data_IF_996749903222
#
_entry.id   IF_996749903222
#
_cell.length_a   1.000
_cell.length_b   1.000
_cell.length_c   1.000
_cell.angle_alpha   90.00
_cell.angle_beta   90.00
_cell.angle_gamma   90.00
#
_symmetry.space_group_name_H-M   'P 1'
#
loop_
_entity.id
_entity.type
_entity.pdbx_description
1 polymer ?
#
# COMPACT_ATOMS: atom_id res chain seq x y z
N UNK A 1 6.51 -20.13 11.94
CA UNK A 1 6.24 -21.57 11.06
C UNK A 1 7.09 -21.02 9.63
N UNK A 2 8.09 -21.18 9.03
CA UNK A 2 8.97 -20.66 7.65
C UNK A 2 8.70 -21.64 6.35
N UNK A 3 7.47 -20.62 6.17
CA UNK A 3 6.90 -20.93 4.52
C UNK A 3 8.58 -21.16 3.52
N UNK A 4 9.20 -22.03 3.18
CA UNK A 4 10.43 -22.33 2.30
C UNK A 4 9.50 -21.35 0.56
N UNK A 5 9.89 -20.19 0.47
CA UNK A 5 9.72 -19.89 -0.80
C UNK A 5 10.21 -21.29 -2.07
N UNK A 6 9.90 -22.39 -2.58
CA UNK A 6 10.55 -23.04 -3.43
C UNK A 6 11.40 -22.24 -4.40
N UNK A 7 12.56 -22.43 -4.60
CA UNK A 7 13.36 -21.91 -5.25
C UNK A 7 14.38 -20.72 -5.06
N UNK A 8 14.15 -20.34 -4.06
CA UNK A 8 15.51 -18.96 -3.12
C UNK A 8 16.80 -20.10 -3.77
N UNK A 9 17.66 -19.93 -3.86
CA UNK A 9 19.36 -20.35 -3.96
C UNK A 9 19.27 -20.44 -2.31
N UNK A 10 20.35 -21.35 -1.48
CA UNK A 10 20.19 -21.77 -0.16
C UNK A 10 20.75 -21.05 0.87
N UNK A 11 21.00 -19.48 -0.06
CA UNK A 11 21.80 -18.53 0.42
C UNK A 11 21.23 -17.00 0.62
N UNK A 12 19.77 -17.49 0.44
CA UNK A 12 18.97 -16.33 0.53
C UNK A 12 17.90 -16.51 1.08
N UNK A 13 17.99 -15.65 2.98
CA UNK A 13 17.05 -15.35 3.73
C UNK A 13 15.83 -14.42 3.45
N UNK A 14 15.05 -14.66 3.24
CA UNK A 14 13.80 -13.53 3.27
C UNK A 14 12.99 -14.08 4.69
N UNK A 15 13.17 -13.12 5.21
CA UNK A 15 11.92 -12.79 6.43
C UNK A 15 10.47 -12.78 5.83
N UNK A 16 10.02 -13.23 6.58
CA UNK A 16 8.10 -13.47 6.38
C UNK A 16 7.50 -12.06 6.99
N UNK A 17 7.30 -11.96 5.41
CA UNK A 17 6.72 -9.54 5.57
C UNK A 17 5.56 -10.05 6.15
N UNK A 18 5.09 -10.67 7.52
CA UNK A 18 3.82 -10.48 8.11
C UNK A 18 4.38 -9.17 9.56
N UNK A 19 5.80 -9.77 9.89
CA UNK A 19 6.27 -9.04 11.28
C UNK A 19 7.32 -7.74 10.34
N UNK A 20 7.24 -7.36 9.41
CA UNK A 20 7.61 -6.01 8.65
C UNK A 20 7.02 -5.21 8.02
N UNK A 21 5.42 -5.57 7.40
CA UNK A 21 5.06 -4.31 7.39
C UNK A 21 4.10 -3.37 8.13
N UNK A 22 5.54 -2.91 8.95
CA UNK A 22 4.42 -1.22 9.69
C UNK A 22 4.38 -0.45 8.10
N UNK A 23 3.34 0.81 8.28
CA UNK A 23 3.30 1.60 7.87
C UNK A 23 4.01 2.71 7.70
N UNK A 24 4.74 2.64 8.94
CA UNK A 24 5.56 3.61 9.62
C UNK A 24 6.83 3.44 10.62
N UNK A 25 7.86 3.92 9.57
CA UNK A 25 9.36 3.91 10.05
C UNK A 25 9.39 4.63 11.05
N UNK A 26 9.24 4.03 12.37
CA UNK A 26 9.63 4.82 13.62
C UNK A 26 10.64 4.11 14.38
N UNK A 27 11.17 4.96 15.57
CA UNK A 27 12.55 4.52 16.12
C UNK A 27 12.13 2.91 16.90
N UNK A 28 10.96 2.29 16.67
CA UNK A 28 10.38 1.03 17.31
C UNK A 28 10.66 0.01 16.10
N UNK A 29 9.81 0.54 14.86
CA UNK A 29 10.74 -0.01 13.64
C UNK A 29 12.22 -0.56 13.55
N UNK A 30 12.74 0.58 13.46
CA UNK A 30 14.37 0.44 13.37
C UNK A 30 15.12 -0.35 14.56
N UNK A 31 14.16 -0.24 15.56
CA UNK A 31 15.25 -1.35 17.16
C UNK A 31 14.46 -2.88 16.15
N UNK A 32 13.41 -3.23 16.04
CA UNK A 32 12.71 -4.40 15.80
C UNK A 32 13.59 -4.74 14.33
N UNK A 33 14.03 -3.92 13.06
CA UNK A 33 14.49 -4.27 11.79
C UNK A 33 16.26 -4.43 12.15
N UNK A 34 16.90 -3.84 13.18
CA UNK A 34 17.90 -4.30 13.62
C UNK A 34 18.06 -5.33 14.31
N UNK A 35 17.63 -5.63 15.51
CA UNK A 35 17.06 -7.38 16.30
C UNK A 35 17.23 -8.42 15.04
N UNK A 36 15.99 -8.03 14.08
CA UNK A 36 16.10 -9.54 12.87
C UNK A 36 17.77 -9.44 12.37
N UNK A 37 17.92 -8.35 11.90
CA UNK A 37 19.32 -8.52 11.63
C UNK A 37 20.60 -9.30 12.11
N UNK A 38 20.31 -9.12 13.71
CA UNK A 38 21.13 -9.85 13.98
C UNK A 38 20.73 -11.21 14.72
N UNK A 39 19.54 -11.48 14.53
CA UNK A 39 18.91 -13.41 14.48
C UNK A 39 19.43 -13.67 13.39
N UNK A 40 19.28 -13.02 12.05
CA UNK A 40 19.95 -13.77 10.74
C UNK A 40 21.43 -13.33 10.91
N UNK A 41 22.16 -12.78 11.28
CA UNK A 41 23.90 -12.81 11.49
C UNK A 41 23.98 -14.19 11.98
N UNK A 42 23.00 -14.10 13.69
CA UNK A 42 23.71 -15.72 14.36
C UNK A 42 23.75 -16.66 13.90
N UNK A 43 22.03 -16.79 12.86
CA UNK A 43 21.87 -17.93 12.07
C UNK A 43 22.84 -18.65 10.98
N UNK A 44 23.02 -17.65 9.83
CA UNK A 44 23.87 -17.73 8.96
C UNK A 44 25.29 -16.84 8.55
N UNK A 45 26.00 -16.37 9.86
CA UNK A 45 27.19 -15.64 10.47
C UNK A 45 27.23 -14.76 8.89
N UNK A 46 26.63 -14.26 8.28
CA UNK A 46 26.52 -13.41 7.15
C UNK A 46 25.61 -12.05 7.57
N UNK A 47 25.68 -10.98 7.45
CA UNK A 47 25.02 -9.93 7.49
C UNK A 47 24.15 -9.75 6.41
N UNK A 48 22.58 -9.43 6.71
CA UNK A 48 21.90 -9.33 5.62
C UNK A 48 22.26 -8.09 4.47
N UNK A 49 21.47 -8.12 3.12
CA UNK A 49 21.00 -6.64 2.98
C UNK A 49 19.17 -6.32 3.26
N UNK A 50 19.18 -5.28 3.63
CA UNK A 50 17.86 -5.44 3.98
C UNK A 50 17.29 -3.81 3.37
N UNK A 51 15.70 -4.24 2.94
CA UNK A 51 15.32 -3.17 2.08
C UNK A 51 13.75 -2.37 2.73
N UNK A 52 13.56 -1.22 3.33
CA UNK A 52 12.63 -0.24 4.40
C UNK A 52 12.02 0.02 3.43
N UNK A 53 10.26 0.03 3.27
CA UNK A 53 8.94 0.58 2.70
C UNK A 53 8.74 1.37 3.25
N UNK A 54 9.09 3.06 3.51
CA UNK A 54 7.93 4.15 4.35
C UNK A 54 6.82 4.29 3.47
N UNK A 55 5.95 3.32 3.37
CA UNK A 55 4.23 3.05 3.14
C UNK A 55 3.81 4.35 3.62
N UNK A 56 3.34 4.62 4.63
CA UNK A 56 2.98 6.05 5.21
C UNK A 56 3.70 7.26 5.75
N UNK A 57 4.46 6.61 6.19
CA UNK A 57 5.51 7.70 6.42
C UNK A 57 6.90 6.95 7.15
N UNK A 58 8.18 7.78 7.20
CA UNK A 58 9.44 7.80 7.51
C UNK A 58 9.78 8.84 8.63
N UNK A 59 10.13 8.10 10.03
CA UNK A 59 10.52 9.46 10.78
C UNK A 59 11.46 10.41 10.50
N UNK A 60 11.34 11.27 10.96
CA UNK A 60 12.42 12.32 10.57
C UNK A 60 13.75 12.10 10.54
N UNK A 61 13.99 11.83 12.00
CA UNK A 61 15.64 11.19 12.49
C UNK A 61 15.56 10.27 11.74
N UNK A 62 15.06 8.82 11.24
CA UNK A 62 15.70 8.10 10.58
C UNK A 62 15.65 8.77 9.19
N UNK A 63 14.77 9.42 8.37
CA UNK A 63 15.42 10.52 6.71
C UNK A 63 16.68 11.11 7.10
N UNK A 64 16.74 12.13 7.87
CA UNK A 64 18.07 13.01 8.42
C UNK A 64 19.26 11.91 8.53
N UNK A 65 18.87 10.61 8.96
CA UNK A 65 20.28 9.97 9.10
C UNK A 65 20.78 9.07 7.46
N UNK A 66 19.98 9.10 6.56
CA UNK A 66 20.41 8.63 5.38
C UNK A 66 21.35 9.39 4.62
N UNK A 67 21.90 9.18 3.04
CA UNK A 67 22.25 9.28 2.59
C UNK A 67 22.01 9.18 1.00
N UNK A 68 22.44 9.60 0.21
CA UNK A 68 21.78 9.25 -1.62
C UNK A 68 22.62 8.00 -1.54
N UNK A 69 21.91 7.01 -2.60
CA UNK A 69 22.23 5.58 -2.50
C UNK A 69 23.40 5.79 -4.35
N UNK A 70 24.07 5.54 -4.60
CA UNK A 70 24.68 5.69 -5.66
C UNK A 70 24.34 4.52 -6.86
N UNK A 71 23.95 3.37 -6.30
CA UNK A 71 23.76 2.38 -7.02
C UNK A 71 22.49 2.57 -7.17
N UNK A 72 21.66 2.96 -6.71
CA UNK A 72 19.99 3.31 -6.62
C UNK A 72 19.66 4.38 -6.34
N UNK A 73 19.34 5.23 -7.37
CA UNK A 73 19.31 6.85 -7.18
C UNK A 73 17.97 6.87 -6.53
N UNK A 74 16.63 5.81 -6.66
CA UNK A 74 15.67 6.01 -6.39
C UNK A 74 15.50 5.65 -4.66
N UNK A 75 16.63 5.01 -4.02
CA UNK A 75 16.76 4.83 -2.95
C UNK A 75 17.41 5.76 -2.00
N UNK A 76 17.17 5.93 -0.68
CA UNK A 76 18.37 6.14 0.06
C UNK A 76 18.89 5.44 0.93
N UNK A 77 20.06 5.44 1.85
CA UNK A 77 20.88 4.70 2.80
C UNK A 77 20.85 4.94 3.71
N UNK A 78 20.64 3.72 4.32
CA UNK A 78 20.70 4.52 6.51
C UNK A 78 22.29 3.86 6.65
N UNK A 79 22.78 4.26 7.38
CA UNK A 79 24.20 3.81 8.28
C UNK A 79 23.51 2.40 8.67
N UNK A 80 24.44 1.39 8.38
CA UNK A 80 24.13 -0.28 9.49
C UNK A 80 25.21 -0.21 10.08
N UNK A 81 26.05 0.21 10.36
CA UNK A 81 27.42 -0.37 11.27
C UNK A 81 27.00 -1.41 11.78
N UNK A 82 27.49 -2.18 11.68
CA UNK A 82 27.87 -4.17 12.43
C UNK A 82 26.52 -4.68 12.54
N UNK A 83 25.35 -3.99 12.03
CA UNK A 83 24.30 -4.72 11.71
C UNK A 83 23.77 -5.15 10.28
N UNK A 84 23.51 -5.13 9.31
CA UNK A 84 23.79 -5.03 8.04
C UNK A 84 24.69 -4.68 7.07
N UNK A 85 24.74 -5.36 5.85
CA UNK A 85 25.43 -4.89 4.70
C UNK A 85 25.16 -3.80 4.15
N UNK A 86 23.97 -3.35 4.18
CA UNK A 86 22.99 -2.63 3.58
C UNK A 86 21.62 -2.60 4.04
N UNK A 87 21.59 -1.03 3.97
CA UNK A 87 20.36 -0.63 4.51
C UNK A 87 19.75 0.36 3.77
N UNK A 88 18.98 -0.12 2.38
CA UNK A 88 18.07 1.00 1.57
C UNK A 88 16.63 1.10 2.30
N UNK A 89 16.00 2.63 2.13
CA UNK A 89 15.43 3.00 2.47
C UNK A 89 14.65 3.83 1.12
N UNK A 90 13.34 3.46 1.00
CA UNK A 90 12.13 3.38 -0.02
C UNK A 90 11.20 4.08 0.31
N UNK A 91 10.40 5.41 -0.07
CA UNK A 91 9.66 5.79 0.42
C UNK A 91 8.99 7.02 -0.83
N UNK A 92 7.66 6.98 -0.67
CA UNK A 92 6.95 8.29 -1.28
C UNK A 92 7.84 9.20 -1.88
N UNK A 93 8.80 10.24 -0.84
CA UNK A 93 9.90 10.87 -1.13
C UNK A 93 10.85 10.88 -1.59
N UNK A 94 11.70 9.42 -1.41
CA UNK A 94 12.44 8.88 -2.40
C UNK A 94 11.92 8.53 -3.78
N UNK A 95 11.06 8.02 -3.81
CA UNK A 95 10.46 7.57 -5.28
C UNK A 95 9.85 9.19 -6.27
N UNK A 96 9.57 9.44 -5.38
CA UNK A 96 9.28 11.20 -6.31
C UNK A 96 10.63 11.37 -7.05
N UNK A 97 11.70 11.27 -7.17
CA UNK A 97 12.91 11.37 -7.77
C UNK A 97 12.85 10.68 -9.41
N UNK A 98 11.93 9.78 -9.55
CA UNK A 98 11.52 9.12 -10.75
C UNK A 98 11.17 9.85 -11.46
N UNK A 99 11.96 10.17 -12.79
CA UNK A 99 11.14 10.57 -13.93
C UNK A 99 9.68 10.45 -14.44
N UNK A 100 9.09 11.29 -14.80
CA UNK A 100 7.58 11.16 -15.28
C UNK A 100 7.81 10.40 -16.26
N UNK A 101 8.55 10.65 -17.45
CA UNK A 101 9.12 10.00 -18.50
C UNK A 101 9.71 8.38 -18.57
N UNK A 102 9.75 7.96 -17.58
CA UNK A 102 10.28 6.58 -17.31
C UNK A 102 9.35 5.71 -17.50
N UNK A 103 9.23 4.76 -19.08
CA UNK A 103 8.64 3.87 -19.55
C UNK A 103 8.26 2.42 -18.47
N UNK A 104 9.76 2.19 -18.08
CA UNK A 104 10.53 1.07 -17.36
C UNK A 104 11.16 0.93 -16.63
N UNK A 105 10.82 1.16 -15.28
CA UNK A 105 11.26 1.21 -14.10
C UNK A 105 11.96 0.12 -13.56
N UNK A 106 13.52 0.15 -12.73
CA UNK A 106 13.59 -0.98 -12.24
C UNK A 106 13.09 -1.70 -11.40
N UNK A 107 13.46 -2.87 -11.05
CA UNK A 107 12.13 -4.04 -10.57
C UNK A 107 11.53 -3.51 -9.29
N UNK A 108 13.16 -3.16 -8.47
CA UNK A 108 12.62 -2.62 -7.19
C UNK A 108 12.16 -1.39 -6.74
N UNK A 109 12.59 -0.28 -7.85
CA UNK A 109 11.68 1.01 -7.92
C UNK A 109 10.04 0.67 -8.02
N UNK A 110 9.56 -0.05 -8.94
CA UNK A 110 8.57 -0.47 -9.20
C UNK A 110 8.02 -0.92 -7.82
N UNK A 111 8.77 -2.00 -7.21
CA UNK A 111 7.88 -2.35 -5.98
C UNK A 111 7.84 -1.52 -4.70
N UNK A 112 8.60 -1.10 -4.78
CA UNK A 112 8.27 0.55 -3.82
C UNK A 112 7.71 0.85 -4.18
N UNK A 113 7.20 1.77 -5.78
CA UNK A 113 6.24 2.56 -5.56
C UNK A 113 5.01 1.72 -5.47
N UNK A 114 4.81 0.71 -6.37
CA UNK A 114 3.35 -0.37 -6.30
C UNK A 114 2.96 0.04 -4.34
N UNK A 115 3.76 -0.04 -3.85
CA UNK A 115 3.52 -0.27 -2.50
C UNK A 115 3.28 1.17 -1.57
N UNK A 116 4.12 2.45 -2.19
CA UNK A 116 4.20 3.49 -1.37
C UNK A 116 2.79 4.35 -2.42
N UNK A 117 2.21 4.18 -3.38
CA UNK A 117 1.58 5.07 -4.05
C UNK A 117 0.31 4.31 -3.09
N UNK A 118 -0.29 3.74 -2.79
CA UNK A 118 -1.37 2.94 -2.03
C UNK A 118 -2.23 3.05 -3.50
N UNK A 119 -2.29 2.71 -4.40
CA UNK A 119 -3.27 3.24 -5.78
C UNK A 119 -3.91 2.00 -5.91
N UNK A 120 -5.27 2.00 -5.87
CA UNK A 120 -6.18 0.29 -6.34
C UNK A 120 -6.19 0.08 -7.45
N UNK A 121 -5.70 0.81 -8.63
CA UNK A 121 -5.35 0.23 -10.05
C UNK A 121 -4.29 1.36 -10.41
N UNK A 122 -3.96 0.18 -11.53
CA UNK A 122 -2.68 1.09 -12.77
C UNK A 122 -3.21 1.97 -13.16
N UNK A 123 -4.34 2.86 -12.92
CA UNK A 123 -5.11 3.47 -14.09
C UNK A 123 -4.90 5.09 -13.21
N UNK A 124 -4.80 4.60 -10.92
CA UNK A 124 -4.21 5.53 -10.68
C UNK A 124 -3.06 6.21 -10.83
N UNK A 125 -2.07 5.36 -11.27
CA UNK A 125 -0.89 5.61 -10.97
C UNK A 125 -0.55 7.11 -11.67
N UNK A 126 0.60 7.55 -11.39
CA UNK A 126 1.35 8.84 -11.88
C UNK A 126 2.11 8.57 -12.75
N UNK A 127 3.06 7.00 -12.95
CA UNK A 127 3.90 6.73 -13.44
C UNK A 127 3.93 4.90 -13.38
N UNK A 128 4.66 4.65 -14.71
CA UNK A 128 4.96 3.18 -14.71
C UNK A 128 3.74 2.70 -14.99
N UNK A 129 2.45 3.03 -15.80
CA UNK A 129 1.45 2.41 -16.28
C UNK A 129 1.37 0.89 -16.96
N UNK A 130 2.36 0.99 -18.11
CA UNK A 130 2.82 0.30 -18.75
C UNK A 130 4.07 -0.39 -18.58
N UNK A 131 4.63 -0.44 -17.08
CA UNK A 131 5.88 -1.05 -16.70
C UNK A 131 5.62 -2.67 -16.57
N UNK A 132 6.52 -3.08 -17.10
CA UNK A 132 6.53 -4.79 -17.29
C UNK A 132 6.41 -5.49 -15.48
N UNK A 133 7.11 -4.68 -14.62
CA UNK A 133 6.99 -5.60 -13.20
C UNK A 133 5.72 -4.68 -12.40
N UNK A 134 4.90 -3.37 -12.62
CA UNK A 134 4.20 -3.51 -12.14
C UNK A 134 2.85 -4.21 -12.51
N UNK A 135 2.32 -4.17 -13.89
CA UNK A 135 1.24 -4.86 -14.16
C UNK A 135 1.22 -6.06 -13.07
N UNK A 136 2.60 -7.18 -13.58
CA UNK A 136 2.42 -8.51 -12.39
C UNK A 136 1.77 -7.81 -10.79
N UNK A 137 2.73 -7.24 -10.14
CA UNK A 137 2.33 -6.41 -8.55
C UNK A 137 0.70 -6.43 -8.48
N UNK A 138 0.10 -5.89 -9.39
CA UNK A 138 -1.39 -5.82 -9.17
C UNK A 138 -2.44 -6.87 -9.83
N UNK A 139 -1.41 -7.85 -10.78
CA UNK A 139 -2.34 -9.19 -10.53
C UNK A 139 -2.16 -9.88 -9.37
N UNK A 140 -0.88 -9.97 -8.77
CA UNK A 140 -0.86 -11.04 -7.48
C UNK A 140 -1.68 -10.34 -6.59
N UNK A 141 -2.02 -8.89 -6.27
CA UNK A 141 -2.52 -8.26 -5.13
C UNK A 141 -3.67 -8.53 -5.47
N UNK A 142 -4.23 -8.07 -6.95
CA UNK A 142 -6.00 -8.73 -7.21
C UNK A 142 -5.92 -10.48 -6.62
N UNK A 143 -5.33 -11.48 -6.70
CA UNK A 143 -5.55 -12.35 -6.42
C UNK A 143 -5.66 -12.72 -5.12
N UNK A 144 -4.77 -11.99 -4.15
CA UNK A 144 -4.85 -12.24 -3.17
C UNK A 144 -6.18 -11.58 -1.95
N UNK A 145 -6.63 -10.59 -2.65
CA UNK A 145 -7.31 -9.30 -2.36
C UNK A 145 -8.68 -10.37 -2.58
N UNK A 146 -9.02 -11.34 -3.71
CA UNK A 146 -9.90 -11.99 -3.92
C UNK A 146 -10.08 -13.11 -3.14
N UNK A 147 -9.10 -13.79 -2.89
CA UNK A 147 -9.23 -15.26 -2.17
C UNK A 147 -9.28 -14.74 -0.73
N UNK A 148 -8.85 -13.78 -0.06
CA UNK A 148 -9.22 -12.99 0.75
C UNK A 148 -10.72 -12.86 1.22
N UNK A 149 -11.19 -11.89 0.14
CA UNK A 149 -12.60 -11.50 -0.22
C UNK A 149 -13.44 -12.58 -0.33
N UNK A 150 -13.41 -14.03 -0.91
CA UNK A 150 -13.82 -14.97 -1.09
C UNK A 150 -14.47 -15.66 0.32
N UNK A 151 -14.36 -15.10 1.29
CA UNK A 151 -14.22 -15.60 3.22
C UNK A 151 -15.26 -14.37 3.23
N UNK A 152 -15.59 -13.11 3.15
CA UNK A 152 -16.47 -12.26 3.60
C UNK A 152 -17.66 -11.75 2.43
N UNK A 153 -18.25 -12.62 2.04
CA UNK A 153 -19.27 -12.34 0.72
C UNK A 153 -20.77 -11.34 1.18
N UNK A 154 -20.78 -11.38 2.05
CA UNK A 154 -22.08 -10.32 2.16
C UNK A 154 -21.85 -8.63 2.57
N UNK A 155 -20.81 -8.22 2.92
CA UNK A 155 -20.23 -6.80 3.17
C UNK A 155 -19.67 -6.29 2.07
N UNK A 156 -19.32 -7.31 0.71
CA UNK A 156 -18.39 -7.06 -0.36
C UNK A 156 -19.83 -6.77 -1.07
N UNK A 157 -20.14 -8.07 -0.95
CA UNK A 157 -21.92 -7.78 -2.11
C UNK A 157 -22.30 -6.62 -1.87
N UNK A 158 -22.57 -6.20 -0.86
CA UNK A 158 -22.94 -5.04 -0.68
C UNK A 158 -22.48 -3.95 -0.79
N UNK A 159 -21.22 -3.66 -1.10
CA UNK A 159 -20.34 -2.18 -1.77
C UNK A 159 -20.29 -2.70 -3.46
N UNK A 160 -20.74 -3.70 -3.40
CA UNK A 160 -20.77 -3.84 -5.27
C UNK A 160 -21.98 -3.81 -5.60
N UNK A 161 -22.94 -3.67 -5.01
CA UNK A 161 -24.85 -3.46 -5.14
C UNK A 161 -24.41 -1.97 -5.15
N UNK A 162 -23.88 -1.34 -4.18
CA UNK A 162 -23.96 0.51 -4.19
C UNK A 162 -22.84 1.01 -5.48
N UNK A 163 -21.93 0.30 -5.45
CA UNK A 163 -21.58 0.35 -6.87
C UNK A 163 -21.79 0.31 -8.17
N UNK A 164 -22.12 -0.40 -8.26
CA UNK A 164 -23.04 -0.86 -9.83
C UNK A 164 -24.53 0.32 -9.43
N UNK A 165 -24.97 0.24 -9.18
CA UNK A 165 -26.01 1.62 -8.54
C UNK A 165 -25.58 2.87 -8.91
N UNK A 166 -24.40 3.04 -8.26
CA UNK A 166 -23.68 4.37 -8.52
C UNK A 166 -23.57 4.55 -9.98
N UNK A 167 -22.96 3.29 -10.45
CA UNK A 167 -22.27 3.29 -12.15
C UNK A 167 -23.92 3.43 -13.05
N UNK A 168 -24.74 3.00 -12.68
CA UNK A 168 -25.86 3.13 -12.97
C UNK A 168 -26.26 4.38 -13.45
N UNK A 169 -26.51 5.05 -12.15
CA UNK A 169 -26.75 6.57 -11.86
C UNK A 169 -26.39 7.34 -13.20
N UNK A 170 -24.60 7.27 -12.95
CA UNK A 170 -23.96 8.14 -13.46
C UNK A 170 -24.30 7.47 -14.99
N UNK A 171 -24.59 7.50 -15.60
CA UNK A 171 -24.79 6.76 -17.45
C UNK A 171 -25.96 7.47 -17.27
N UNK A 172 -27.43 7.22 -16.46
CA UNK A 172 -28.23 8.27 -16.75
C UNK A 172 -28.20 9.49 -16.91
N UNK A 173 -27.07 10.18 -15.78
CA UNK A 173 -27.13 11.31 -15.78
C UNK A 173 -25.97 12.09 -17.03
N UNK A 174 -25.39 10.91 -17.58
CA UNK A 174 -24.41 11.53 -18.55
C UNK A 174 -26.04 11.69 -19.45
N UNK A 175 -26.01 10.75 -19.66
CA UNK A 175 -26.87 10.60 -21.09
C UNK A 175 -28.10 11.97 -20.96
N UNK A 176 -28.75 12.28 -19.65
CA UNK A 176 -29.04 13.41 -19.51
C UNK A 176 -28.60 14.60 -20.29
N UNK A 177 -27.04 15.04 -19.46
CA UNK A 177 -26.85 15.97 -19.64
C UNK A 177 -26.44 15.89 -21.37
N UNK A 178 -25.86 14.67 -21.69
CA UNK A 178 -25.63 14.59 -23.64
C UNK A 178 -27.00 14.86 -24.47
N UNK A 179 -28.18 15.25 -23.63
CA UNK A 179 -29.36 15.58 -24.17
C UNK A 179 -30.04 16.73 -24.28
N UNK A 180 -28.81 17.33 -23.37
CA UNK A 180 -29.56 18.95 -23.64
C UNK A 180 -30.70 19.59 -23.44
N UNK A 181 -31.74 18.55 -22.73
CA UNK A 181 -33.18 19.38 -22.44
C UNK A 181 -33.68 19.60 -20.65
N UNK A 182 -34.07 20.70 -20.97
CA UNK A 182 -34.50 21.03 -19.12
C UNK A 182 -35.34 19.96 -18.41
N UNK A 183 -36.06 19.49 -18.66
CA UNK A 183 -36.91 18.45 -17.90
C UNK A 183 -35.90 17.29 -17.51
N UNK A 184 -34.59 17.26 -18.60
CA UNK A 184 -33.93 16.12 -18.29
C UNK A 184 -32.75 16.19 -16.85
N UNK A 185 -32.47 17.72 -16.63
CA UNK A 185 -31.83 18.08 -15.49
C UNK A 185 -32.17 17.77 -14.52
N UNK A 186 -33.53 18.62 -14.17
CA UNK A 186 -34.40 18.18 -12.74
C UNK A 186 -34.33 16.62 -12.69
N UNK A 187 -34.06 15.56 -13.57
CA UNK A 187 -34.01 13.98 -13.28
C UNK A 187 -32.67 13.84 -13.51
N UNK A 188 -31.79 14.51 -13.95
CA UNK A 188 -29.74 14.01 -12.99
C UNK A 188 -29.91 14.34 -11.76
N UNK A 189 -30.61 15.44 -11.53
CA UNK A 189 -30.74 15.99 -9.60
C UNK A 189 -31.25 14.98 -9.11
N UNK A 190 -32.26 14.67 -9.50
CA UNK A 190 -33.07 13.42 -8.48
C UNK A 190 -32.09 12.23 -8.53
N UNK A 191 -31.39 11.64 -9.28
CA UNK A 191 -30.14 10.90 -9.51
C UNK A 191 -28.81 10.98 -8.77
N UNK A 192 -28.56 12.78 -8.76
CA UNK A 192 -27.45 12.74 -7.95
C UNK A 192 -27.85 12.53 -6.04
N UNK A 193 -29.71 13.29 -5.63
CA UNK A 193 -29.74 13.37 -4.31
C UNK A 193 -30.07 11.77 -4.19
N UNK A 194 -30.31 10.55 -4.53
CA UNK A 194 -30.65 9.33 -4.53
C UNK A 194 -29.06 8.59 -4.22
N UNK A 195 -27.87 9.17 -4.96
CA UNK A 195 -26.66 8.75 -4.73
C UNK A 195 -25.94 9.51 -3.22
N UNK A 196 -26.24 10.37 -3.17
CA UNK A 196 -25.76 10.91 -1.74
C UNK A 196 -26.40 10.64 -0.36
N UNK A 197 -28.18 10.09 -0.75
CA UNK A 197 -28.99 9.72 0.44
C UNK A 197 -28.02 8.37 0.63
N UNK A 198 -27.41 7.23 0.02
CA UNK A 198 -26.88 6.50 0.28
C UNK A 198 -25.60 6.35 1.21
N UNK A 199 -24.73 7.68 0.43
CA UNK A 199 -23.79 8.08 1.53
C UNK A 199 -24.11 8.43 2.59
N UNK A 200 -25.15 8.83 2.78
CA UNK A 200 -25.50 9.34 4.88
C UNK A 200 -26.17 8.43 5.54
N UNK A 201 -26.56 7.13 5.16
CA UNK A 201 -26.63 6.05 5.82
C UNK A 201 -25.66 4.84 6.56
N UNK A 202 -24.52 5.06 5.53
CA UNK A 202 -23.27 4.29 6.25
C UNK A 202 -22.31 5.47 7.64
N UNK A 203 -22.84 6.86 7.33
CA UNK A 203 -22.18 8.03 8.04
C UNK A 203 -22.94 7.97 9.50
N UNK A 204 -23.66 7.42 9.65
CA UNK A 204 -24.80 7.50 11.32
C UNK A 204 -24.72 5.80 11.92
N UNK A 205 -24.27 4.84 11.40
CA UNK A 205 -23.43 4.02 11.92
C UNK A 205 -22.54 3.58 12.85
N UNK A 206 -21.43 4.83 12.66
CA UNK A 206 -20.28 4.71 13.36
C UNK A 206 -20.28 5.85 14.75
N UNK A 207 -21.23 6.23 15.01
CA UNK A 207 -21.48 6.79 16.54
C UNK A 207 -22.28 5.96 17.48
N UNK A 208 -21.42 4.82 17.81
CA UNK A 208 -21.91 4.21 18.89
C UNK A 208 -20.36 3.34 19.78
N UNK A 209 -19.45 3.38 19.67
CA UNK A 209 -18.52 2.13 20.59
C UNK A 209 -19.13 2.17 21.89
N UNK A 210 -19.25 1.28 22.43
CA UNK A 210 -19.20 1.14 23.90
C UNK A 210 -18.13 1.38 24.68
N UNK A 211 -17.71 2.70 25.22
CA UNK A 211 -16.65 3.24 26.35
C UNK A 211 -15.88 1.28 26.66
N UNK A 212 -15.04 1.04 26.27
CA UNK A 212 -13.69 -0.29 27.08
C UNK A 212 -13.64 0.46 28.24
N UNK A 213 -13.91 -0.39 29.49
CA UNK A 213 -13.16 0.36 30.85
C UNK A 213 -11.68 0.16 30.69
N UNK A 214 -11.51 1.18 31.27
CA UNK A 214 -9.82 1.33 31.50
C UNK A 214 -9.21 -0.47 31.95
N UNK A 215 -7.95 -0.98 31.35
CA UNK A 215 -7.19 -2.14 31.87
C UNK A 215 -6.59 -1.44 33.25
N UNK A 216 -6.84 -1.73 34.68
CA UNK A 216 -6.05 -1.76 35.75
C UNK A 216 -4.89 -2.43 35.36
N UNK A 217 -3.45 -1.61 35.14
CA UNK A 217 -2.32 -1.85 35.83
C UNK A 217 -2.19 -2.79 36.89
N UNK A 218 -1.48 -4.24 36.90
CA UNK A 218 -0.74 -4.21 38.57
C UNK A 218 0.44 -4.38 38.12
N UNK A 219 1.26 -4.23 39.09
CA UNK A 219 2.58 -4.01 39.30
C UNK A 219 3.20 -5.06 38.87
#
# INVERSE_FOLDING_TARGET
MTKNLAGAPENVYIAVPTEFCDKNIDKSFMVRAIHYCILVYAKYKKHPLIVLLGISNVAMFVFSSTVPCVKFPFAKEITSCFWAQRCLLLSSSTLATLSQYIEQLHPLAALGYFMCSQALSMNMLDYGKHDNTIKPLYTIAKGNIMEVLGTGDEKLKRISDICDNADSQFIKIKHCVEKGDQDLFEKALSYLDDIQSFRKYDGQRNNTVPETPPLKYFF
#
